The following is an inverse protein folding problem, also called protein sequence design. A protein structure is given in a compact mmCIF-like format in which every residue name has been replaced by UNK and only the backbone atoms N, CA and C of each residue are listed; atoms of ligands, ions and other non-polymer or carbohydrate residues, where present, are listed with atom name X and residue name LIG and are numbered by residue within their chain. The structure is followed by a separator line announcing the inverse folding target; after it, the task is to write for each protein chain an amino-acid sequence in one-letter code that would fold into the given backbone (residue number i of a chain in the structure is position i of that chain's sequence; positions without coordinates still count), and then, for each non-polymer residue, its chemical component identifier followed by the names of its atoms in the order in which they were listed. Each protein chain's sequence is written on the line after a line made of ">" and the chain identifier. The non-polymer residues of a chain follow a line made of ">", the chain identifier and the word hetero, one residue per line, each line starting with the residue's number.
data_IF_543123157786
#
_entry.id   IF_543123157786
#
_cell.length_a   1.000
_cell.length_b   1.000
_cell.length_c   1.000
_cell.angle_alpha   90.00
_cell.angle_beta   90.00
_cell.angle_gamma   90.00
#
_symmetry.space_group_name_H-M   'P 1'
#
loop_
_entity.id
_entity.type
_entity.pdbx_description
1 polymer ?
#
# COMPACT_ATOMS: atom_id res chain seq x y z
N UNK A 1 0.70 -19.68 -0.63
CA UNK A 1 0.52 -18.08 -0.24
C UNK A 1 1.03 -17.63 0.90
N UNK A 2 1.69 -16.94 0.99
CA UNK A 2 2.79 -15.98 2.31
C UNK A 2 2.40 -15.04 3.16
N UNK A 3 2.11 -15.15 3.98
CA UNK A 3 2.08 -13.62 5.22
C UNK A 3 3.08 -12.78 4.31
N UNK A 4 2.35 -10.89 4.67
CA UNK A 4 2.81 -10.31 4.55
C UNK A 4 4.32 -9.58 5.48
N UNK A 5 5.61 -9.27 4.87
CA UNK A 5 6.67 -9.04 5.67
C UNK A 5 6.21 -7.76 5.75
N UNK A 6 5.98 -7.34 7.18
CA UNK A 6 6.26 -5.95 7.72
C UNK A 6 6.82 -4.92 7.09
N UNK A 7 8.09 -5.64 6.43
CA UNK A 7 9.21 -4.54 5.65
C UNK A 7 8.38 -3.93 4.39
N UNK A 8 7.61 -4.91 3.95
CA UNK A 8 6.84 -4.34 2.68
C UNK A 8 5.90 -3.22 2.52
N UNK A 9 4.96 -3.28 3.77
CA UNK A 9 4.41 -2.30 4.58
C UNK A 9 4.54 -1.27 4.76
N UNK A 10 6.20 -0.96 5.50
CA UNK A 10 7.04 0.19 5.83
C UNK A 10 7.36 0.85 4.78
N UNK A 11 7.58 0.01 3.24
CA UNK A 11 8.01 0.58 2.44
C UNK A 11 7.07 1.80 1.41
N UNK A 12 6.01 0.71 1.75
CA UNK A 12 4.63 1.55 1.60
C UNK A 12 4.17 2.95 1.64
N UNK A 13 4.08 2.80 3.24
CA UNK A 13 4.05 3.99 4.05
C UNK A 13 5.33 4.67 4.08
N UNK A 14 6.36 4.77 3.73
CA UNK A 14 7.33 5.68 3.39
C UNK A 14 7.47 6.45 1.84
N UNK A 15 6.86 5.52 0.93
CA UNK A 15 6.56 6.27 -0.23
C UNK A 15 5.65 7.10 -0.08
N UNK A 16 4.59 7.00 0.85
CA UNK A 16 2.66 7.85 1.08
C UNK A 16 3.52 9.04 1.63
N UNK A 17 5.01 8.82 2.32
CA UNK A 17 5.01 10.10 3.44
C UNK A 17 5.91 10.95 2.18
N UNK A 18 6.78 10.24 1.12
CA UNK A 18 7.20 11.17 0.43
C UNK A 18 7.17 12.12 -0.58
N UNK A 19 7.19 12.96 -1.37
CA UNK A 19 7.18 13.90 -1.94
C UNK A 19 6.76 13.49 -3.20
N UNK A 20 6.73 12.08 -3.73
CA UNK A 20 6.14 11.20 -4.83
C UNK A 20 5.25 11.35 -4.74
N UNK A 21 4.63 11.36 -3.56
CA UNK A 21 3.17 10.65 -3.09
C UNK A 21 2.36 11.95 -3.42
N UNK A 22 2.84 13.48 -3.40
CA UNK A 22 1.89 14.14 -3.07
C UNK A 22 0.91 14.48 -4.04
N UNK A 23 0.51 13.93 -4.98
CA UNK A 23 -1.31 14.07 -5.62
C UNK A 23 -2.03 12.84 -5.16
N UNK A 24 -1.79 11.81 -4.25
CA UNK A 24 -1.92 10.94 -3.30
C UNK A 24 -2.64 11.53 -2.29
N UNK A 25 -4.28 11.67 -2.47
CA UNK A 25 -4.87 12.57 -1.23
C UNK A 25 -6.33 11.29 -1.07
N UNK A 26 -6.93 11.52 0.24
CA UNK A 26 -8.18 10.77 0.76
C UNK A 26 -8.20 9.13 -0.13
N UNK A 27 -7.42 9.04 -0.52
CA UNK A 27 -7.24 7.46 -0.95
C UNK A 27 -7.07 6.54 -0.20
N UNK A 28 -7.90 5.09 -0.23
CA UNK A 28 -7.04 3.81 0.34
C UNK A 28 -6.52 3.10 0.03
N UNK A 29 -5.36 3.18 0.21
CA UNK A 29 -4.15 2.23 -0.71
C UNK A 29 -4.54 0.64 0.16
N UNK A 30 -4.54 -0.08 -1.33
CA UNK A 30 -4.37 -1.52 -1.02
C UNK A 30 -3.35 -2.17 -0.84
N UNK A 31 -2.61 -2.95 0.20
CA UNK A 31 -1.38 -3.47 0.57
C UNK A 31 -1.63 -4.92 1.01
N UNK A 32 -2.55 -5.89 0.18
CA UNK A 32 -2.83 -6.82 0.73
C UNK A 32 -2.39 -8.18 -0.05
N UNK A 33 -1.78 -8.03 -0.81
CA UNK A 33 -0.87 -9.29 -1.05
C UNK A 33 -1.91 -9.83 -2.47
N UNK A 34 -3.30 -9.51 -2.58
CA UNK A 34 -4.17 -9.45 -3.39
C UNK A 34 -5.32 -10.66 -2.84
N UNK A 35 -5.58 -10.47 -1.66
CA UNK A 35 -6.21 -10.94 -0.48
C UNK A 35 -7.54 -10.46 -1.76
N UNK A 36 -7.32 -9.47 -1.68
CA UNK A 36 -9.59 -8.78 -2.01
C UNK A 36 -9.66 -9.20 -3.38
N UNK A 37 -10.38 -9.84 -3.71
CA UNK A 37 -10.98 -9.91 -5.56
C UNK A 37 -11.23 -9.74 -6.04
N UNK A 38 -11.83 -8.30 -5.34
CA UNK A 38 -12.72 -7.57 -6.45
C UNK A 38 -11.90 -6.38 -6.66
N UNK A 39 -12.88 -5.77 -7.82
CA UNK A 39 -12.58 -4.51 -8.66
C UNK A 39 -11.88 -3.29 -8.02
N UNK A 40 -12.78 -3.11 -6.78
CA UNK A 40 -12.83 -2.29 -5.95
C UNK A 40 -13.01 -2.62 -4.44
#
# INVERSE_FOLDING_TARGET
>A
QRLINPKEIGDIVSFVCSERAAVINGSSLRADGGLIRAAF
#
